data_IF_306433362591
#
_entry.id   IF_306433362591
#
_cell.length_a   1.000
_cell.length_b   1.000
_cell.length_c   1.000
_cell.angle_alpha   90.00
_cell.angle_beta   90.00
_cell.angle_gamma   90.00
#
_symmetry.space_group_name_H-M   'P 1'
#
loop_
_entity.id
_entity.type
_entity.pdbx_description
1 polymer ?
#
# COMPACT_ATOMS: atom_id res chain seq x y z
N UNK A 1 -3.42 9.53 -11.26
CA UNK A 1 -2.52 10.77 -10.24
C UNK A 1 -1.61 10.06 -9.03
N UNK A 2 -0.53 10.27 -8.74
CA UNK A 2 -0.22 10.17 -7.18
C UNK A 2 -0.03 11.27 -6.70
N UNK A 3 0.12 11.26 -5.52
CA UNK A 3 0.25 12.70 -4.35
C UNK A 3 1.15 12.14 -3.05
N UNK A 4 1.73 12.63 -2.44
CA UNK A 4 2.76 12.72 -1.12
C UNK A 4 2.44 13.34 -0.26
N UNK A 5 2.68 12.52 1.02
CA UNK A 5 2.21 13.12 2.44
C UNK A 5 3.76 13.47 3.31
N UNK A 6 4.03 14.43 3.83
CA UNK A 6 4.91 14.75 4.70
C UNK A 6 3.86 14.74 6.23
N UNK A 7 3.79 13.57 7.02
CA UNK A 7 3.22 13.55 8.37
C UNK A 7 3.69 14.02 9.40
N UNK A 8 5.08 13.86 9.53
CA UNK A 8 5.58 14.52 10.59
C UNK A 8 6.18 15.79 10.83
N UNK A 9 6.42 16.34 9.42
CA UNK A 9 6.90 17.46 9.16
C UNK A 9 8.31 17.80 8.64
N UNK A 10 9.31 16.28 8.72
CA UNK A 10 10.60 17.05 8.73
C UNK A 10 11.10 17.28 7.50
N UNK A 11 10.33 17.17 6.42
CA UNK A 11 10.40 17.77 5.09
C UNK A 11 11.05 16.22 4.00
N UNK A 12 10.75 15.34 4.32
CA UNK A 12 10.70 14.01 3.75
C UNK A 12 9.33 13.64 3.40
N UNK A 13 8.87 12.67 2.51
CA UNK A 13 7.47 12.20 2.34
C UNK A 13 7.34 10.95 2.66
N UNK A 14 6.82 10.30 3.82
CA UNK A 14 6.90 9.19 3.99
C UNK A 14 5.60 8.28 3.14
N UNK A 15 4.49 8.89 3.04
CA UNK A 15 3.17 8.61 2.38
C UNK A 15 2.96 8.76 1.09
N UNK A 16 3.02 7.79 0.15
CA UNK A 16 2.52 7.96 -1.37
C UNK A 16 0.98 7.22 -1.62
N UNK A 17 0.01 8.42 -2.26
CA UNK A 17 -1.36 7.86 -2.25
C UNK A 17 -1.76 8.11 -3.69
N UNK A 18 -1.93 7.04 -4.50
CA UNK A 18 -2.13 6.72 -5.64
C UNK A 18 -3.75 6.66 -6.00
N UNK A 19 -4.00 7.17 -7.39
CA UNK A 19 -5.20 6.76 -7.76
C UNK A 19 -5.12 6.37 -9.19
N UNK A 20 -4.58 5.00 -9.71
CA UNK A 20 -3.96 4.69 -10.82
C UNK A 20 -5.02 4.42 -11.99
N UNK A 21 -6.79 4.46 -11.50
CA UNK A 21 -7.78 4.27 -12.52
C UNK A 21 -7.91 5.85 -13.04
N UNK A 22 -7.45 6.70 -12.29
CA UNK A 22 -8.14 8.13 -12.68
C UNK A 22 -9.79 8.62 -12.10
N UNK A 23 -10.45 7.71 -11.20
CA UNK A 23 -11.50 8.10 -11.02
C UNK A 23 -12.13 9.18 -9.87
N UNK A 24 -10.90 9.23 -9.14
CA UNK A 24 -10.59 10.59 -7.92
C UNK A 24 -10.58 9.53 -6.61
N UNK A 25 -10.71 8.83 -6.53
CA UNK A 25 -10.83 7.59 -5.00
C UNK A 25 -9.23 7.05 -5.57
N UNK A 26 -8.78 6.96 -4.21
CA UNK A 26 -7.13 6.44 -4.02
C UNK A 26 -7.60 4.42 -4.04
N UNK A 27 -6.69 4.28 -5.03
CA UNK A 27 -6.17 2.48 -5.24
C UNK A 27 -5.80 2.34 -4.03
N UNK A 28 -4.42 2.53 -3.65
CA UNK A 28 -2.89 2.37 -3.24
C UNK A 28 -2.24 3.69 -2.10
N UNK A 29 -2.24 3.04 -0.96
CA UNK A 29 -1.87 3.57 -0.09
C UNK A 29 0.02 3.25 0.08
N UNK A 30 0.83 4.05 -0.06
CA UNK A 30 2.65 3.30 0.48
C UNK A 30 3.09 3.98 1.71
N UNK A 31 3.68 3.43 2.65
CA UNK A 31 3.86 4.26 3.61
C UNK A 31 5.66 3.61 4.00
N UNK A 32 6.59 4.45 4.40
CA UNK A 32 8.11 4.16 4.66
C UNK A 32 7.82 4.92 6.14
N UNK A 33 7.59 4.22 6.82
CA UNK A 33 7.53 4.33 8.74
C UNK A 33 9.05 4.49 8.89
N UNK A 34 10.04 3.93 8.94
CA UNK A 34 11.04 3.65 9.42
C UNK A 34 12.47 5.18 8.66
N UNK A 35 11.96 5.51 7.94
CA UNK A 35 12.41 6.88 6.67
C UNK A 35 13.97 6.25 6.18
N UNK A 36 14.03 4.98 5.64
CA UNK A 36 15.07 4.19 5.30
C UNK A 36 15.01 4.79 3.65
N UNK A 37 13.66 5.20 3.33
CA UNK A 37 13.46 5.06 1.79
C UNK A 37 13.27 3.45 0.93
N UNK A 38 12.55 2.93 2.08
CA UNK A 38 11.68 1.43 1.59
C UNK A 38 10.59 1.61 2.06
N UNK A 39 9.47 1.34 1.06
CA UNK A 39 7.97 0.79 2.07
C UNK A 39 8.06 0.03 3.03
N UNK A 40 7.17 -0.08 3.67
CA UNK A 40 7.32 -0.48 5.49
C UNK A 40 5.55 -1.27 4.98
N UNK A 41 4.65 -0.84 4.45
CA UNK A 41 3.20 -0.79 4.64
C UNK A 41 2.79 -0.57 2.98
N UNK A 42 2.13 -1.20 2.60
CA UNK A 42 1.24 -1.48 1.23
C UNK A 42 -0.19 -1.94 1.34
N UNK A 43 -1.10 -0.59 1.48
CA UNK A 43 -2.10 -1.19 1.79
C UNK A 43 -3.50 -0.81 0.39
N UNK A 44 -3.96 -1.73 -0.09
CA UNK A 44 -4.69 -1.83 -1.49
C UNK A 44 -6.04 -1.64 -1.01
N UNK A 45 -7.02 -1.00 -1.88
CA UNK A 45 -8.24 -0.81 -2.50
C UNK A 45 -8.91 -1.85 -3.60
N UNK A 46 -9.30 -3.03 -3.45
CA UNK A 46 -10.07 -3.43 -4.63
C UNK A 46 -11.35 -3.20 -4.69
N UNK A 47 -12.42 -2.36 -4.21
CA UNK A 47 -13.05 -2.11 -4.63
C UNK A 47 -14.00 -0.49 -4.41
N UNK A 48 -12.67 0.21 -5.55
CA UNK A 48 -12.29 1.38 -5.98
C UNK A 48 -13.71 2.24 -6.45
N UNK A 49 -14.38 3.08 -6.14
CA UNK A 49 -15.76 3.62 -6.68
C UNK A 49 -16.39 3.81 -5.67
N UNK A 50 -16.52 3.16 -4.63
CA UNK A 50 -17.56 2.72 -3.83
C UNK A 50 -17.68 4.39 -2.55
N UNK A 51 -16.87 5.47 -2.55
CA UNK A 51 -16.58 6.54 -1.99
C UNK A 51 -15.81 6.60 -1.15
N UNK A 52 -14.93 5.65 -0.38
CA UNK A 52 -14.74 5.61 0.69
C UNK A 52 -13.15 4.41 0.35
N UNK A 53 -12.22 4.75 0.34
CA UNK A 53 -10.80 4.24 0.49
C UNK A 53 -10.79 3.32 1.67
N UNK A 54 -11.58 1.85 1.45
CA UNK A 54 -11.05 0.85 2.76
C UNK A 54 -10.16 -0.22 1.87
N UNK A 55 -9.17 -0.27 3.17
CA UNK A 55 -8.18 -1.78 2.25
C UNK A 55 -8.64 -2.53 2.44
N UNK A 56 -8.64 -3.73 1.17
CA UNK A 56 -9.07 -5.28 1.14
C UNK A 56 -7.88 -6.01 1.45
N UNK A 57 -6.39 -4.98 0.65
CA UNK A 57 -5.53 -5.89 0.93
C UNK A 57 -4.04 -4.89 1.79
N UNK A 58 -3.72 -5.58 2.60
CA UNK A 58 -2.14 -4.96 3.24
C UNK A 58 -1.15 -5.92 3.14
N UNK A 59 -0.18 -5.15 2.80
CA UNK A 59 1.12 -6.06 2.49
C UNK A 59 2.30 -5.14 3.89
N UNK A 60 2.70 -6.04 4.53
CA UNK A 60 3.71 -5.55 5.62
C UNK A 60 5.51 -6.06 5.51
N UNK A 61 6.44 -5.51 5.00
CA UNK A 61 8.02 -5.66 5.50
C UNK A 61 8.49 -5.26 6.98
N UNK A 62 9.05 -6.27 7.32
CA UNK A 62 9.12 -5.73 8.88
C UNK A 62 11.08 -5.58 9.38
N UNK A 63 11.77 -6.26 7.80
CA UNK A 63 13.31 -6.17 7.78
C UNK A 63 13.75 -4.88 6.91
N UNK A 64 12.93 -4.01 6.50
CA UNK A 64 13.25 -2.96 5.69
C UNK A 64 14.23 -3.01 4.53
N UNK A 65 13.46 -4.07 3.99
CA UNK A 65 14.58 -4.44 2.88
C UNK A 65 13.49 -4.04 1.47
N UNK A 66 11.81 -3.38 1.45
CA UNK A 66 11.00 -2.95 0.68
C UNK A 66 10.29 -4.61 0.17
N UNK A 67 10.12 -5.41 0.63
CA UNK A 67 9.89 -6.69 0.37
C UNK A 67 8.28 -7.27 1.22
N UNK A 68 7.60 -7.64 0.94
CA UNK A 68 6.27 -8.24 1.90
C UNK A 68 6.82 -9.52 2.31
N UNK A 69 6.71 -9.29 3.79
CA UNK A 69 6.99 -10.65 4.45
C UNK A 69 5.23 -11.42 5.48
N UNK A 70 4.26 -10.51 4.72
CA UNK A 70 3.04 -10.85 5.20
C UNK A 70 2.02 -9.55 4.63
N UNK A 71 1.19 -10.68 3.75
CA UNK A 71 -0.05 -9.95 3.62
C UNK A 71 -1.19 -10.20 4.15
N UNK A 72 -2.33 -9.24 4.55
CA UNK A 72 -3.56 -9.52 4.74
C UNK A 72 -4.74 -9.15 3.83
N UNK A 73 -5.64 -9.93 3.29
CA UNK A 73 -6.66 -10.37 2.89
C UNK A 73 -7.69 -10.35 3.26
N UNK A 74 -9.03 -9.28 2.96
CA UNK A 74 -10.31 -9.34 3.06
C UNK A 74 -10.86 -9.96 1.67
N UNK A 75 -11.09 -11.05 1.96
CA UNK A 75 -11.31 -11.84 0.81
C UNK A 75 -12.90 -11.83 0.19
N UNK A 76 -13.69 -11.37 1.44
CA UNK A 76 -15.24 -11.28 0.79
C UNK A 76 -15.91 -10.03 0.76
N UNK A 77 -14.85 -8.82 1.38
CA UNK A 77 -14.68 -7.24 1.23
C UNK A 77 -15.61 -6.83 2.23
N UNK A 78 -16.11 -7.39 3.42
CA UNK A 78 -16.66 -7.29 4.50
C UNK A 78 -15.82 -5.97 5.51
N UNK A 79 -14.74 -6.07 5.36
CA UNK A 79 -14.12 -4.92 6.13
C UNK A 79 -13.37 -5.80 7.55
N UNK A 80 -12.99 -7.03 7.38
CA UNK A 80 -12.60 -8.35 8.37
C UNK A 80 -11.38 -8.70 7.27
N UNK A 81 -10.17 -9.05 7.76
CA UNK A 81 -9.45 -9.43 7.26
C UNK A 81 -9.55 -11.48 7.32
N UNK A 82 -10.46 -12.57 6.71
CA UNK A 82 -10.35 -13.53 6.61
C UNK A 82 -8.61 -14.12 6.47
N UNK A 83 -7.75 -13.78 5.71
CA UNK A 83 -6.77 -14.67 5.64
C UNK A 83 -5.17 -13.78 5.92
N UNK A 84 -4.21 -14.85 6.01
CA UNK A 84 -3.00 -14.16 6.20
C UNK A 84 -1.92 -14.98 5.34
N UNK A 85 -1.29 -14.44 4.09
CA UNK A 85 -0.23 -15.04 3.30
C UNK A 85 1.10 -14.54 3.71
N UNK A 86 1.98 -15.42 3.25
CA UNK A 86 3.38 -15.25 3.09
C UNK A 86 3.62 -14.54 2.17
N UNK A 87 4.00 -13.39 2.46
CA UNK A 87 4.51 -12.15 1.56
C UNK A 87 5.40 -12.78 0.11
N UNK A 88 6.39 -13.96 0.71
CA UNK A 88 7.10 -14.35 -0.64
C UNK A 88 8.34 -13.41 -0.59
N UNK A 89 8.36 -12.21 -0.07
CA UNK A 89 9.39 -11.55 -0.77
C UNK A 89 9.29 -10.19 -1.71
N UNK A 90 7.85 -10.28 -2.35
CA UNK A 90 7.53 -9.74 -3.25
C UNK A 90 7.48 -8.27 -3.37
N UNK A 91 8.11 -7.45 -4.12
CA UNK A 91 7.95 -6.37 -3.68
C UNK A 91 6.78 -5.53 -3.04
N UNK A 92 6.77 -4.65 -1.89
CA UNK A 92 5.56 -4.19 -1.13
C UNK A 92 4.49 -3.17 -2.00
N UNK A 93 4.92 -2.72 -2.85
CA UNK A 93 3.84 -1.84 -4.23
C UNK A 93 3.29 -2.95 -4.96
N UNK A 94 3.73 -4.40 -5.21
CA UNK A 94 2.91 -5.06 -6.01
C UNK A 94 2.42 -6.24 -5.26
N UNK A 95 2.58 -5.99 -3.56
CA UNK A 95 1.90 -7.57 -2.78
C UNK A 95 0.26 -7.84 -2.57
N UNK A 96 -0.25 -7.01 -3.87
CA UNK A 96 -1.70 -7.04 -3.71
C UNK A 96 -1.66 -8.55 -4.99
N UNK A 97 -2.75 -9.68 -4.51
CA UNK A 97 -2.78 -10.82 -5.19
C UNK A 97 -3.55 -10.40 -6.67
N UNK A 98 -4.51 -9.72 -6.52
CA UNK A 98 -5.68 -9.27 -7.14
C UNK A 98 -5.24 -7.95 -8.26
N UNK A 99 -4.49 -7.54 -8.63
CA UNK A 99 -3.57 -6.33 -9.00
C UNK A 99 -2.49 -6.31 -9.28
N UNK A 100 -1.86 -5.78 -10.73
CA UNK A 100 -0.23 -5.51 -10.44
C UNK A 100 0.13 -4.07 -10.26
N UNK A 101 -0.06 -3.04 -9.24
CA UNK A 101 -0.11 -1.84 -9.28
C UNK A 101 1.72 -1.42 -9.75
N UNK A 102 1.66 0.07 -10.80
CA UNK A 102 2.90 0.73 -11.38
C UNK A 102 3.45 1.79 -10.12
N UNK A 103 4.65 1.12 -10.08
CA UNK A 103 5.46 1.57 -9.24
C UNK A 103 6.02 3.11 -9.58
N UNK A 104 5.48 3.89 -8.15
CA UNK A 104 6.50 4.98 -7.93
C UNK A 104 7.16 5.01 -6.34
N UNK A 105 8.26 4.75 -6.05
CA UNK A 105 8.36 4.85 -4.63
C UNK A 105 8.51 6.34 -4.27
N UNK A 106 8.22 6.69 -2.30
CA UNK A 106 8.57 7.92 -2.19
C UNK A 106 10.34 8.54 -2.56
N UNK A 107 9.43 9.93 -3.12
CA UNK A 107 10.99 10.63 -3.67
C UNK A 107 10.93 11.81 -2.82
N UNK A 108 12.07 12.17 -2.50
CA UNK A 108 12.76 12.96 -1.54
C UNK A 108 12.39 14.95 -2.12
#
# INVERSE_FOLDING_TARGET
MSRQADLDGDGYYETNLLDSNEDGELDTVLVDIQGDRYVDIAAFDNTPGDGTFVADVIALGFDGDGLADVVLDDTDLDGIFETVIDGGDEVLANANPYEIAIVVAPTA
#
